data_IF_521567307582
#
_entry.id   IF_521567307582
#
_cell.length_a   1.000
_cell.length_b   1.000
_cell.length_c   1.000
_cell.angle_alpha   90.00
_cell.angle_beta   90.00
_cell.angle_gamma   90.00
#
_symmetry.space_group_name_H-M   'P 1'
#
loop_
_entity.id
_entity.type
_entity.pdbx_description
1 polymer ?
#
# COMPACT_ATOMS: atom_id res chain seq x y z
N UNK A 1 3.72 -7.37 -10.27
CA UNK A 1 4.36 -7.62 -11.27
C UNK A 1 4.19 -6.11 -12.45
N UNK A 2 2.38 -6.03 -12.69
CA UNK A 2 1.89 -5.18 -13.75
C UNK A 2 2.17 -3.51 -13.15
N UNK A 3 1.65 -3.67 -12.32
CA UNK A 3 2.16 -2.16 -11.73
C UNK A 3 3.81 -1.82 -11.70
N UNK A 4 4.46 -2.65 -11.40
CA UNK A 4 6.16 -2.27 -11.54
C UNK A 4 6.14 -2.37 -13.17
N UNK A 5 6.03 -3.20 -14.09
CA UNK A 5 6.16 -3.01 -15.59
C UNK A 5 6.01 -1.70 -15.79
N UNK A 6 4.43 -1.38 -15.45
CA UNK A 6 4.21 0.49 -15.82
C UNK A 6 4.68 1.29 -15.35
N UNK A 7 5.67 1.02 -13.85
CA UNK A 7 6.17 1.88 -12.86
C UNK A 7 7.93 2.39 -14.19
N UNK A 8 8.17 1.17 -14.55
CA UNK A 8 9.52 1.40 -15.69
C UNK A 8 9.20 2.81 -16.77
N UNK A 9 7.80 2.99 -16.69
CA UNK A 9 7.43 4.33 -18.13
C UNK A 9 6.76 5.29 -17.31
N UNK A 10 7.07 5.28 -15.84
CA UNK A 10 6.27 6.61 -15.18
C UNK A 10 4.95 6.28 -15.04
N UNK A 11 4.16 4.95 -14.92
CA UNK A 11 2.45 4.96 -15.08
C UNK A 11 2.35 3.75 -13.35
N UNK A 12 3.42 3.52 -12.70
CA UNK A 12 2.84 2.72 -11.98
C UNK A 12 1.19 3.24 -11.24
N UNK A 13 0.85 4.03 -10.36
CA UNK A 13 -0.56 4.31 -10.30
C UNK A 13 -1.20 4.46 -11.09
N UNK A 14 -1.61 4.68 -12.13
CA UNK A 14 -2.45 4.63 -13.09
C UNK A 14 -2.46 3.08 -13.65
N UNK A 15 -1.76 2.74 -13.50
CA UNK A 15 -1.61 1.08 -13.88
C UNK A 15 -2.59 0.69 -12.51
N UNK A 16 -1.73 0.82 -10.95
CA UNK A 16 -2.63 -0.02 -9.76
C UNK A 16 -4.24 0.38 -9.57
N UNK A 17 -4.50 1.76 -9.72
CA UNK A 17 -5.72 2.26 -10.10
C UNK A 17 -6.32 0.94 -10.63
N UNK A 18 -6.22 1.55 -12.45
CA UNK A 18 -7.15 0.05 -13.14
C UNK A 18 -7.04 -1.18 -12.78
N UNK A 19 -6.10 -1.55 -11.80
CA UNK A 19 -6.18 -3.12 -11.23
C UNK A 19 -7.12 -2.94 -9.94
N UNK A 20 -7.49 -2.01 -9.44
CA UNK A 20 -7.96 -2.13 -8.08
C UNK A 20 -9.59 -1.85 -8.64
N UNK A 21 -9.94 -0.95 -9.50
CA UNK A 21 -11.15 -0.75 -10.38
C UNK A 21 -11.70 -2.12 -10.77
N UNK A 22 -11.30 -3.38 -11.02
CA UNK A 22 -11.67 -4.21 -11.97
C UNK A 22 -10.56 -5.77 -11.40
N UNK A 23 -10.69 -6.02 -9.97
CA UNK A 23 -9.80 -7.22 -9.39
C UNK A 23 -10.50 -8.20 -9.85
N UNK A 24 -12.11 -8.45 -9.93
CA UNK A 24 -12.31 -9.94 -11.12
C UNK A 24 -11.52 -9.98 -12.46
N UNK A 25 -10.90 -8.84 -12.92
CA UNK A 25 -10.31 -9.09 -14.45
C UNK A 25 -8.82 -9.18 -14.79
N UNK A 26 -8.61 -9.99 -13.30
CA UNK A 26 -6.59 -9.64 -13.23
C UNK A 26 -6.13 -10.85 -13.87
N UNK A 27 -6.37 -10.45 -15.19
CA UNK A 27 -5.28 -11.53 -16.41
C UNK A 27 -4.37 -10.65 -17.24
N UNK A 28 -3.28 -11.72 -17.81
CA UNK A 28 -2.25 -11.02 -18.60
C UNK A 28 -2.82 -10.09 -19.68
N UNK A 29 -4.24 -10.74 -20.31
CA UNK A 29 -4.80 -9.83 -21.56
C UNK A 29 -5.22 -8.60 -21.05
N UNK A 30 -6.05 -8.51 -20.10
CA UNK A 30 -6.67 -7.36 -19.36
C UNK A 30 -5.36 -6.03 -19.14
N UNK A 31 -4.10 -6.95 -18.34
CA UNK A 31 -2.92 -5.74 -18.29
C UNK A 31 -1.98 -5.14 -19.53
N UNK A 32 -2.35 -5.81 -20.32
CA UNK A 32 -1.90 -5.47 -21.37
C UNK A 32 -2.66 -4.41 -22.24
N UNK A 33 -4.26 -4.43 -22.18
CA UNK A 33 -5.25 -3.55 -22.45
C UNK A 33 -4.92 -2.77 -21.79
N UNK A 34 -4.75 -2.33 -20.36
CA UNK A 34 -4.47 -1.52 -19.48
C UNK A 34 -3.28 -0.95 -19.51
N UNK A 35 -2.04 -1.45 -20.45
CA UNK A 35 -0.50 -0.65 -20.61
C UNK A 35 -1.07 0.07 -21.72
N UNK A 36 -2.09 -0.56 -22.89
CA UNK A 36 -2.38 0.53 -23.90
C UNK A 36 -3.19 1.87 -23.83
N UNK A 37 -4.46 1.24 -23.00
CA UNK A 37 -5.18 2.47 -22.58
C UNK A 37 -4.09 3.28 -21.73
N UNK A 38 -3.00 3.65 -21.28
CA UNK A 38 -2.66 4.13 -20.63
C UNK A 38 -1.41 4.98 -21.18
N UNK A 39 -1.14 4.51 -21.98
CA UNK A 39 -0.06 5.09 -23.59
C UNK A 39 1.28 4.64 -23.70
N UNK A 40 1.21 3.20 -22.87
CA UNK A 40 2.49 2.70 -22.89
C UNK A 40 3.13 2.21 -23.91
N UNK A 41 4.58 2.44 -24.01
CA UNK A 41 4.98 1.40 -24.63
C UNK A 41 4.66 -0.51 -24.53
N UNK A 42 3.94 -1.00 -24.98
CA UNK A 42 2.97 -2.31 -24.83
C UNK A 42 4.22 -3.25 -25.11
N UNK A 43 5.49 -3.31 -26.29
CA UNK A 43 6.31 -3.82 -26.58
C UNK A 43 7.02 -4.20 -25.30
N UNK A 44 7.48 -3.74 -24.83
CA UNK A 44 8.66 -3.14 -23.41
C UNK A 44 7.87 -3.56 -22.29
N UNK A 45 6.43 -3.02 -22.19
CA UNK A 45 5.59 -3.63 -20.81
C UNK A 45 5.62 -4.80 -21.02
N UNK A 46 5.49 -5.69 -22.04
CA UNK A 46 5.01 -7.30 -22.20
C UNK A 46 6.62 -7.86 -22.20
N UNK A 47 7.68 -6.86 -22.52
CA UNK A 47 9.16 -7.94 -22.23
C UNK A 47 9.33 -7.11 -20.75
N UNK A 48 9.47 -6.70 -19.60
CA UNK A 48 9.12 -6.62 -18.30
C UNK A 48 8.54 -7.63 -17.90
N UNK A 49 7.23 -8.26 -18.65
CA UNK A 49 6.32 -8.72 -17.82
C UNK A 49 7.27 -10.61 -17.68
N UNK A 50 7.63 -10.54 -19.12
CA UNK A 50 7.90 -12.06 -19.49
C UNK A 50 9.55 -12.40 -18.53
N UNK A 51 10.45 -11.30 -19.09
CA UNK A 51 11.61 -11.03 -18.11
C UNK A 51 11.36 -11.22 -16.27
N UNK A 52 10.15 -11.38 -15.68
CA UNK A 52 10.04 -10.73 -14.71
C UNK A 52 10.81 -9.42 -13.81
N UNK A 53 11.40 -9.16 -14.56
CA UNK A 53 12.55 -7.58 -14.01
C UNK A 53 12.13 -6.85 -13.14
N UNK A 54 10.95 -6.31 -12.74
CA UNK A 54 11.21 -6.15 -11.30
C UNK A 54 10.67 -7.27 -10.32
N UNK A 55 10.68 -8.19 -10.31
CA UNK A 55 10.73 -9.55 -9.61
C UNK A 55 11.77 -9.29 -8.34
N UNK A 56 12.98 -9.31 -8.46
CA UNK A 56 13.85 -9.39 -7.33
C UNK A 56 13.21 -7.84 -6.70
N UNK A 57 13.03 -6.48 -6.59
CA UNK A 57 12.38 -6.29 -6.05
C UNK A 57 11.18 -6.55 -4.89
N UNK A 58 10.59 -6.75 -6.04
CA UNK A 58 9.14 -7.39 -4.82
C UNK A 58 9.43 -8.40 -4.03
N UNK A 59 10.29 -9.15 -4.55
CA UNK A 59 10.90 -10.30 -3.68
C UNK A 59 11.70 -9.98 -2.66
N UNK A 60 13.05 -8.72 -2.54
CA UNK A 60 13.75 -8.22 -1.45
C UNK A 60 12.14 -7.43 -0.40
N UNK A 61 11.16 -6.64 -0.66
CA UNK A 61 10.36 -6.22 -0.13
C UNK A 61 9.57 -7.08 0.51
N UNK A 62 9.64 -8.43 -0.09
CA UNK A 62 8.60 -9.21 0.78
C UNK A 62 9.38 -9.78 2.03
N UNK A 63 10.95 -10.07 1.52
CA UNK A 63 11.77 -10.67 2.25
C UNK A 63 12.06 -9.68 3.81
N UNK A 64 12.04 -8.24 3.41
CA UNK A 64 12.45 -7.44 4.13
C UNK A 64 10.77 -7.91 5.39
N UNK A 65 9.53 -7.13 4.62
CA UNK A 65 8.38 -7.63 5.30
C UNK A 65 8.34 -8.33 6.27
N UNK A 66 9.05 -10.07 6.03
CA UNK A 66 8.87 -11.17 6.42
C UNK A 66 9.79 -10.90 8.05
N UNK A 67 10.96 -10.55 7.48
CA UNK A 67 11.99 -10.51 8.54
C UNK A 67 11.49 -9.42 9.80
N UNK A 68 10.86 -8.31 9.51
CA UNK A 68 9.90 -7.14 9.81
C UNK A 68 8.69 -7.93 11.15
N UNK A 69 9.04 -8.66 11.19
CA UNK A 69 7.11 -9.63 11.23
C UNK A 69 6.06 -9.39 10.76
N UNK A 70 6.52 -9.21 9.76
CA UNK A 70 4.99 -8.79 8.53
C UNK A 70 4.25 -9.93 8.42
N UNK A 71 3.43 -10.57 8.70
CA UNK A 71 2.63 -12.17 8.62
C UNK A 71 1.42 -11.46 7.52
N UNK A 72 0.57 -10.23 7.33
CA UNK A 72 -0.32 -10.11 6.68
C UNK A 72 -0.91 -8.31 6.21
N UNK A 73 -1.90 -7.93 5.96
CA UNK A 73 -1.69 -6.94 5.71
C UNK A 73 -3.38 -6.41 6.16
N UNK A 74 -3.61 -5.18 6.31
CA UNK A 74 -2.52 -4.28 6.44
C UNK A 74 -1.72 -4.28 7.49
N UNK A 75 -0.38 -4.13 7.30
CA UNK A 75 0.67 -3.93 8.72
C UNK A 75 1.11 -1.92 8.30
N UNK A 76 1.52 -1.84 9.71
CA UNK A 76 2.22 -0.68 9.66
C UNK A 76 3.53 -0.27 10.89
N UNK A 77 4.00 0.39 10.70
CA UNK A 77 5.38 1.04 11.28
C UNK A 77 5.09 2.29 11.32
N UNK A 78 5.19 2.98 12.91
CA UNK A 78 4.78 4.24 13.12
C UNK A 78 6.47 4.27 14.29
N UNK A 79 7.47 5.03 13.63
CA UNK A 79 8.58 5.06 14.10
C UNK A 79 9.49 4.04 14.86
N UNK A 80 9.15 3.10 13.22
CA UNK A 80 9.89 1.28 14.31
C UNK A 80 8.98 0.48 15.19
N UNK A 81 7.65 1.17 15.62
CA UNK A 81 6.89 0.41 16.32
C UNK A 81 5.82 -0.30 15.03
N UNK A 82 5.57 -1.06 15.53
CA UNK A 82 4.40 -2.44 14.15
C UNK A 82 3.39 -2.33 15.08
N UNK A 83 2.35 -2.26 14.46
CA UNK A 83 0.57 -1.89 13.54
C UNK A 83 0.53 -2.77 13.46
N UNK A 84 -0.34 -4.04 13.56
CA UNK A 84 -0.69 -5.29 12.82
C UNK A 84 -2.12 -4.90 12.71
N UNK A 85 -2.96 -5.39 10.87
CA UNK A 85 -4.02 -5.04 11.15
C UNK A 85 -4.72 -3.87 10.59
N UNK A 86 -5.96 -3.34 10.32
CA UNK A 86 -7.02 -2.57 10.11
C UNK A 86 -7.23 -1.89 11.26
N UNK A 87 -6.18 -1.51 12.16
CA UNK A 87 -6.83 -0.36 13.07
C UNK A 87 -7.74 0.21 13.29
N UNK A 88 -8.89 0.82 14.35
CA UNK A 88 -8.81 1.92 14.14
C UNK A 88 -8.59 3.19 13.99
N UNK A 89 -8.78 4.75 13.80
CA UNK A 89 -8.07 5.35 13.24
C UNK A 89 -7.52 6.07 15.02
N UNK A 90 -8.28 5.89 15.78
CA UNK A 90 -7.84 6.59 17.24
C UNK A 90 -6.59 5.44 17.72
N UNK A 91 -6.24 4.36 17.16
CA UNK A 91 -5.16 3.68 17.66
C UNK A 91 -4.01 4.48 16.90
N UNK A 92 -4.26 4.40 16.20
CA UNK A 92 -3.26 5.89 14.96
C UNK A 92 -2.73 6.39 15.57
N UNK A 93 -3.69 7.46 15.97
CA UNK A 93 -3.39 8.13 16.29
C UNK A 93 -2.70 8.58 18.03
N UNK A 94 -2.74 7.60 18.70
CA UNK A 94 -2.14 7.47 19.97
C UNK A 94 -1.18 7.08 19.54
N UNK A 95 -0.64 6.20 18.68
CA UNK A 95 0.90 5.50 18.42
C UNK A 95 1.07 6.75 17.85
N UNK A 96 1.11 7.96 16.91
CA UNK A 96 1.59 8.70 16.03
C UNK A 96 1.60 9.43 17.32
N UNK A 97 0.73 10.08 18.34
CA UNK A 97 1.11 10.96 18.96
C UNK A 97 2.44 11.06 20.59
N UNK A 98 1.99 9.89 20.59
CA UNK A 98 3.31 9.12 21.60
C UNK A 98 4.77 9.34 20.81
N UNK A 99 4.77 9.55 19.58
CA UNK A 99 6.30 9.56 18.84
C UNK A 99 6.56 11.13 18.48
N UNK A 100 5.56 11.94 18.37
CA UNK A 100 5.18 13.41 18.37
C UNK A 100 5.51 13.97 19.79
N UNK A 101 5.14 13.12 20.71
CA UNK A 101 5.71 13.86 22.48
C UNK A 101 7.04 13.42 22.34
N UNK A 102 7.57 12.37 22.28
CA UNK A 102 9.20 11.89 22.19
C UNK A 102 9.96 12.92 21.26
N UNK A 103 10.05 13.42 20.80
CA UNK A 103 10.18 14.02 19.57
C UNK A 103 10.27 15.86 19.82
N UNK A 104 9.23 16.08 21.02
CA UNK A 104 8.99 17.25 21.71
C UNK A 104 8.70 18.08 20.62
N UNK A 105 7.40 17.65 19.54
CA UNK A 105 6.35 18.03 18.69
C UNK A 105 5.67 18.32 19.31
N UNK A 106 4.92 19.51 19.13
CA UNK A 106 3.47 19.76 19.29
C UNK A 106 2.87 19.07 18.58
N UNK A 107 1.19 18.16 19.15
CA UNK A 107 0.47 17.74 19.06
C UNK A 107 -0.69 18.23 18.37
N UNK A 108 -1.14 18.49 17.17
CA UNK A 108 -2.24 19.58 16.60
C UNK A 108 -3.85 19.10 17.75
N UNK A 109 -4.45 20.00 18.17
CA UNK A 109 -5.42 19.70 18.67
C UNK A 109 -6.39 18.51 18.52
N UNK A 110 -6.80 19.01 16.70
CA UNK A 110 -7.49 17.69 16.21
C UNK A 110 -7.06 16.38 16.59
N UNK A 111 -5.91 16.05 16.22
CA UNK A 111 -5.50 14.77 16.52
C UNK A 111 -5.16 14.41 18.30
N UNK A 112 -5.13 14.95 19.36
CA UNK A 112 -5.63 15.02 20.59
C UNK A 112 -6.93 14.16 20.56
N UNK A 113 -7.74 15.48 20.05
CA UNK A 113 -9.29 14.32 20.31
C UNK A 113 -9.33 13.32 19.50
N UNK A 114 -8.89 13.09 18.71
CA UNK A 114 -9.05 11.92 17.87
C UNK A 114 -8.41 10.90 18.82
N UNK A 115 -6.93 10.41 19.27
CA UNK A 115 -7.31 9.45 20.04
C UNK A 115 -8.04 9.57 21.54
N UNK A 116 -8.69 10.03 21.80
CA UNK A 116 -9.42 10.05 23.08
C UNK A 116 -10.77 9.43 22.57
N UNK A 117 -10.97 9.76 21.17
CA UNK A 117 -12.37 9.06 20.38
C UNK A 117 -12.71 7.33 20.96
N UNK A 118 -14.09 6.76 21.09
CA UNK A 118 -14.01 5.39 21.27
C UNK A 118 -13.96 5.34 19.85
N UNK A 119 -13.29 4.08 19.70
CA UNK A 119 -13.64 3.36 18.38
C UNK A 119 -14.96 3.69 17.22
N UNK A 120 -14.86 3.97 16.52
CA UNK A 120 -15.93 4.21 15.67
C UNK A 120 -16.77 2.33 15.45
N UNK A 121 -18.13 2.21 15.98
CA UNK A 121 -18.28 0.84 16.13
C UNK A 121 -18.67 0.56 14.58
N UNK A 122 -18.28 -1.01 14.52
CA UNK A 122 -18.55 -1.30 13.19
C UNK A 122 -19.66 -1.65 12.89
N UNK A 123 -20.04 -1.13 11.83
CA UNK A 123 -21.37 -1.40 11.14
C UNK A 123 -21.62 -2.69 11.39
N UNK A 124 -23.14 -3.47 11.78
CA UNK A 124 -23.68 -4.69 11.68
C UNK A 124 -23.41 -5.24 10.32
N UNK A 125 -22.40 -5.98 9.88
CA UNK A 125 -22.62 -6.44 8.55
C UNK A 125 -23.93 -7.08 8.49
N UNK A 126 -24.68 -6.45 7.58
CA UNK A 126 -26.02 -7.64 6.64
C UNK A 126 -25.42 -8.67 5.77
#
# INVERSE_FOLDING_TARGET
>A
MAAQAANEQGKFWPMHDKIFAAQDKMNRVQYEQYAKDLGLDVKRFKESLDTARGKQAIDADKAEGTSLGVTGTPAFFVNGKFLSGAKPFNEFAVAINAELQKANIPIPAAAQQAAGAPPAGGAPGK
#
